data_IF_632331038867
#
_entry.id   IF_632331038867
#
_cell.length_a   1.000
_cell.length_b   1.000
_cell.length_c   1.000
_cell.angle_alpha   90.00
_cell.angle_beta   90.00
_cell.angle_gamma   90.00
#
_symmetry.space_group_name_H-M   'P 1'
#
loop_
_entity.id
_entity.type
_entity.pdbx_description
1 polymer ?
#
# COMPACT_ATOMS: atom_id res chain seq x y z
N UNK A 1 -3.39 3.23 -16.90
CA UNK A 1 -2.86 4.18 -15.67
C UNK A 1 -2.54 2.46 -14.91
N UNK A 2 -1.12 2.43 -14.76
CA UNK A 2 -0.64 1.58 -13.88
C UNK A 2 -1.22 1.27 -12.59
N UNK A 3 -1.68 0.03 -11.88
CA UNK A 3 -2.11 -0.30 -10.91
C UNK A 3 -1.02 -0.33 -9.74
N UNK A 4 -1.68 -0.20 -8.35
CA UNK A 4 -0.47 -0.49 -7.57
C UNK A 4 0.44 -1.50 -7.68
N UNK A 5 -0.33 -2.88 -8.30
CA UNK A 5 -0.06 -4.17 -8.27
C UNK A 5 1.29 -4.19 -9.39
N UNK A 6 0.95 -2.75 -10.32
CA UNK A 6 1.82 -3.06 -11.50
C UNK A 6 3.39 -2.26 -10.81
N UNK A 7 2.75 -1.59 -10.34
CA UNK A 7 4.70 -0.71 -9.40
C UNK A 7 4.85 -1.74 -8.55
N UNK A 8 4.28 -2.63 -7.65
CA UNK A 8 5.06 -3.72 -7.19
C UNK A 8 5.80 -4.79 -7.82
N UNK A 9 4.86 -5.27 -9.51
CA UNK A 9 6.00 -5.99 -10.02
C UNK A 9 6.87 -5.29 -10.85
N UNK A 10 7.15 -3.72 -11.28
CA UNK A 10 7.51 -3.46 -12.31
C UNK A 10 9.00 -3.35 -11.21
N UNK A 11 8.98 -2.82 -10.07
CA UNK A 11 9.95 -3.14 -8.92
C UNK A 11 10.90 -4.39 -9.00
N UNK A 12 10.22 -5.35 -9.39
CA UNK A 12 10.73 -7.13 -9.39
C UNK A 12 11.94 -6.87 -10.04
N UNK A 13 12.46 -6.93 -11.17
CA UNK A 13 13.70 -6.68 -11.68
C UNK A 13 15.24 -6.01 -11.53
N UNK A 14 14.68 -5.04 -10.58
CA UNK A 14 16.04 -4.12 -9.60
C UNK A 14 16.62 -4.69 -8.49
N UNK A 15 16.03 -5.52 -7.89
CA UNK A 15 16.01 -5.83 -6.46
C UNK A 15 17.35 -6.82 -6.03
N UNK A 16 18.25 -7.05 -7.66
CA UNK A 16 19.31 -8.13 -7.22
C UNK A 16 20.26 -8.61 -6.15
N UNK A 17 20.23 -7.79 -4.59
CA UNK A 17 20.73 -7.98 -4.09
C UNK A 17 19.64 -9.05 -3.41
N UNK A 18 20.40 -10.16 -2.76
CA UNK A 18 19.95 -11.61 -1.63
C UNK A 18 19.38 -11.02 -0.52
N UNK A 19 18.95 -10.14 -0.24
CA UNK A 19 18.41 -9.59 1.15
C UNK A 19 17.64 -8.14 0.90
N UNK A 20 16.98 -7.60 -0.24
CA UNK A 20 16.21 -6.71 -0.49
C UNK A 20 15.19 -6.51 0.40
N UNK A 21 14.87 -5.28 0.95
CA UNK A 21 13.95 -4.96 1.66
C UNK A 21 13.11 -3.94 1.10
N UNK A 22 11.91 -4.49 1.22
CA UNK A 22 10.75 -3.45 0.66
C UNK A 22 10.00 -2.83 1.89
N UNK A 23 9.92 -1.91 1.85
CA UNK A 23 9.08 -1.08 3.01
C UNK A 23 8.25 -0.17 2.15
N UNK A 24 6.56 -0.23 2.80
CA UNK A 24 5.83 0.77 2.19
C UNK A 24 4.97 1.01 3.14
N UNK A 25 4.29 2.22 3.34
CA UNK A 25 3.34 3.01 4.05
C UNK A 25 2.41 3.24 3.38
N UNK A 26 0.32 3.05 3.83
CA UNK A 26 -0.26 3.44 2.12
C UNK A 26 -1.15 3.80 3.35
N UNK A 27 -2.26 4.52 3.03
CA UNK A 27 -3.62 4.83 3.38
C UNK A 27 -4.17 3.62 3.65
N UNK A 28 -4.90 3.27 4.90
CA UNK A 28 -6.10 2.04 5.13
C UNK A 28 -7.05 2.16 5.16
N UNK A 29 -7.93 0.65 4.60
CA UNK A 29 -9.32 1.67 4.42
C UNK A 29 -10.32 2.19 5.34
N UNK A 30 -9.42 2.21 6.58
CA UNK A 30 -10.26 3.10 7.69
C UNK A 30 -9.62 4.26 8.03
N UNK A 31 -9.54 5.00 6.81
CA UNK A 31 -8.89 5.90 6.74
C UNK A 31 -9.82 6.80 6.37
N UNK A 32 -10.30 8.49 7.00
CA UNK A 32 -11.14 9.39 6.91
C UNK A 32 -11.48 9.80 5.55
N UNK A 33 -10.65 9.51 4.45
CA UNK A 33 -11.11 9.68 3.37
C UNK A 33 -10.81 8.69 2.11
N UNK A 34 -11.40 7.49 2.64
CA UNK A 34 -11.94 6.29 2.18
C UNK A 34 -13.73 6.34 1.72
N UNK A 35 -13.77 6.06 0.55
CA UNK A 35 -14.92 6.34 0.06
C UNK A 35 -15.25 7.97 -0.66
N UNK A 36 -14.18 8.64 -0.63
CA UNK A 36 -14.41 9.82 -1.09
C UNK A 36 -14.02 10.13 -2.22
N UNK A 37 -14.56 10.64 -3.36
CA UNK A 37 -14.50 10.62 -5.05
C UNK A 37 -15.43 9.60 -5.45
N UNK A 38 -15.09 9.13 -7.19
CA UNK A 38 -15.36 8.40 -7.73
C UNK A 38 -14.71 6.69 -7.51
N UNK A 39 -15.44 5.65 -7.43
CA UNK A 39 -15.17 4.51 -7.11
C UNK A 39 -14.57 4.33 -8.59
N UNK A 40 -13.77 3.84 -9.13
CA UNK A 40 -13.33 2.87 -10.39
C UNK A 40 -12.58 1.80 -10.38
N UNK A 41 -12.38 0.94 -8.63
CA UNK A 41 -12.30 -0.13 -8.75
C UNK A 41 -12.07 -0.40 -7.06
N UNK A 42 -12.18 -1.43 -6.74
CA UNK A 42 -12.30 -2.12 -5.45
C UNK A 42 -11.38 -1.49 -4.60
N UNK A 43 -11.28 -0.17 -3.54
CA UNK A 43 -10.56 0.06 -2.65
C UNK A 43 -10.26 1.64 -2.94
N UNK A 44 -10.48 1.84 -4.46
CA UNK A 44 -9.38 2.78 -5.44
C UNK A 44 -10.45 3.96 -5.90
N UNK A 45 -10.14 5.31 -5.56
CA UNK A 45 -11.03 6.38 -5.72
C UNK A 45 -10.57 7.20 -6.47
N UNK A 46 -11.00 8.16 -7.58
CA UNK A 46 -11.24 9.24 -7.96
C UNK A 46 -11.40 10.23 -7.38
N UNK A 47 -10.55 11.47 -6.79
CA UNK A 47 -10.69 12.61 -6.42
C UNK A 47 -9.89 14.00 -6.57
N UNK A 48 -10.29 14.70 -7.59
CA UNK A 48 -9.88 16.21 -7.31
C UNK A 48 -8.51 15.82 -8.72
N UNK A 49 -8.20 14.48 -9.30
CA UNK A 49 -8.06 14.11 -10.58
C UNK A 49 -7.06 13.20 -9.87
N UNK A 50 -7.09 12.75 -8.90
CA UNK A 50 -5.87 12.03 -8.30
C UNK A 50 -6.65 10.83 -8.04
N UNK A 51 -5.89 9.53 -8.47
CA UNK A 51 -6.24 8.00 -7.78
C UNK A 51 -5.58 8.25 -6.60
N UNK A 52 -6.66 7.31 -5.60
CA UNK A 52 -6.46 7.09 -3.82
C UNK A 52 -6.43 5.93 -3.50
N UNK A 53 -5.15 5.02 -3.68
CA UNK A 53 -6.08 3.46 -3.51
C UNK A 53 -5.66 3.53 -1.94
N UNK A 54 -6.41 2.51 -1.13
CA UNK A 54 -6.61 2.30 0.33
C UNK A 54 -6.26 0.65 0.75
N UNK A 55 -5.18 0.63 1.26
CA UNK A 55 -5.20 -0.77 1.90
C UNK A 55 -5.40 -1.35 3.24
N UNK A 56 -5.93 -2.50 3.10
CA UNK A 56 -6.28 -3.40 4.00
C UNK A 56 -5.00 -4.20 4.21
N UNK A 57 -5.02 -4.95 5.61
CA UNK A 57 -3.67 -5.56 5.75
C UNK A 57 -3.66 -6.57 4.70
N UNK A 58 -5.13 -7.63 4.87
CA UNK A 58 -4.78 -8.78 3.87
C UNK A 58 -4.68 -8.14 2.36
N UNK A 59 -4.94 -6.93 1.98
CA UNK A 59 -4.86 -6.86 0.54
C UNK A 59 -3.36 -6.47 0.60
N UNK A 60 -2.81 -5.97 1.43
CA UNK A 60 -1.04 -5.63 2.02
C UNK A 60 -0.47 -6.87 1.50
N UNK A 61 -0.79 -7.99 2.27
CA UNK A 61 -0.30 -9.57 2.39
C UNK A 61 -0.24 -9.83 1.14
N UNK A 62 -1.42 -9.70 0.48
CA UNK A 62 -1.51 -10.19 -0.90
C UNK A 62 -0.68 -9.75 -1.97
N UNK A 63 -0.40 -8.50 -1.84
CA UNK A 63 0.70 -7.79 -3.10
C UNK A 63 1.92 -8.23 -2.98
N UNK A 64 2.41 -8.51 -1.62
CA UNK A 64 3.85 -9.39 -1.43
C UNK A 64 3.61 -10.40 -1.87
N UNK A 65 3.00 -11.37 -2.10
CA UNK A 65 2.69 -12.86 -2.40
C UNK A 65 3.90 -13.81 -2.00
N UNK A 66 4.41 -14.94 -2.29
CA UNK A 66 5.05 -15.37 -1.84
C UNK A 66 6.74 -15.38 -1.85
N UNK A 67 7.12 -14.32 -2.35
CA UNK A 67 8.30 -13.99 -2.66
C UNK A 67 8.72 -12.99 -1.91
N UNK A 68 8.18 -12.77 -0.70
CA UNK A 68 8.41 -11.83 0.73
C UNK A 68 8.43 -12.63 2.39
N UNK A 69 9.40 -12.59 3.01
CA UNK A 69 8.82 -12.64 3.91
C UNK A 69 8.23 -11.65 4.97
N UNK A 70 7.48 -11.31 5.71
CA UNK A 70 6.80 -9.80 6.09
C UNK A 70 7.29 -10.23 7.78
N UNK A 71 7.74 -8.74 7.66
CA UNK A 71 8.82 -8.77 8.74
C UNK A 71 7.90 -7.75 9.48
N UNK A 72 7.49 -7.26 9.38
CA UNK A 72 6.26 -5.99 9.78
C UNK A 72 5.08 -5.64 9.07
N UNK A 73 3.63 -5.73 9.74
CA UNK A 73 2.46 -5.83 9.39
C UNK A 73 1.85 -4.94 10.27
N UNK A 74 1.30 -3.61 10.33
CA UNK A 74 0.86 -2.82 11.48
C UNK A 74 0.37 -1.85 10.85
N UNK A 75 -1.67 -1.51 11.28
CA UNK A 75 -2.16 -0.84 11.30
C UNK A 75 -1.82 0.30 12.10
N UNK A 76 -2.06 1.26 12.21
CA UNK A 76 -2.29 2.76 13.00
C UNK A 76 -2.31 3.77 12.39
N UNK A 77 -2.84 4.90 13.22
CA UNK A 77 -3.07 6.12 12.99
C UNK A 77 -1.87 6.98 13.21
N UNK A 78 -2.06 7.91 12.29
CA UNK A 78 -0.76 9.02 12.50
C UNK A 78 -1.52 10.49 12.05
N UNK A 79 -1.37 12.02 12.47
CA UNK A 79 -1.31 13.11 12.11
C UNK A 79 -0.13 13.38 10.82
N UNK A 80 -1.03 13.52 9.73
CA UNK A 80 -0.40 14.28 8.48
C UNK A 80 -1.00 15.53 8.12
N UNK A 81 0.21 16.31 8.37
CA UNK A 81 -0.79 17.95 7.29
C UNK A 81 -1.64 18.31 8.73
N UNK A 82 -2.12 18.18 9.88
CA UNK A 82 -2.76 18.25 10.71
C UNK A 82 -4.31 17.55 10.87
N UNK A 83 -4.33 16.37 9.63
CA UNK A 83 -5.37 15.51 9.61
C UNK A 83 -5.20 14.04 9.95
N UNK A 84 -6.10 13.88 10.74
CA UNK A 84 -6.15 12.28 11.06
C UNK A 84 -5.91 11.43 9.96
N UNK A 85 -5.38 10.31 9.70
CA UNK A 85 -5.04 9.19 8.57
C UNK A 85 -5.06 8.09 9.64
N UNK A 86 -5.39 6.80 8.66
CA UNK A 86 -4.97 5.46 9.27
C UNK A 86 -4.42 5.15 8.19
N UNK A 87 -3.12 4.39 8.40
CA UNK A 87 -2.46 3.49 7.55
C UNK A 87 -1.99 2.76 7.90
N UNK A 88 -1.47 1.24 6.81
CA UNK A 88 -0.72 -0.18 6.61
C UNK A 88 0.60 0.31 6.46
N UNK A 89 1.62 0.01 7.28
CA UNK A 89 2.81 0.18 7.40
C UNK A 89 3.28 -1.15 7.39
N UNK A 90 4.44 -1.88 5.96
CA UNK A 90 4.83 -2.66 5.26
C UNK A 90 6.00 -2.72 5.78
N UNK A 91 6.78 -3.77 6.13
CA UNK A 91 8.46 -3.97 6.14
C UNK A 91 8.25 -5.64 5.84
N UNK A 92 9.04 -5.77 4.66
CA UNK A 92 9.16 -7.32 4.16
C UNK A 92 10.70 -7.06 3.35
N UNK A 93 11.27 -8.36 3.78
CA UNK A 93 12.67 -9.10 3.49
C UNK A 93 12.19 -10.09 1.82
N UNK A 94 13.11 -9.50 0.98
CA UNK A 94 12.85 -10.56 -0.54
C UNK A 94 13.27 -12.36 -0.09
N UNK A 95 12.49 -12.99 -0.18
CA UNK A 95 13.46 -14.72 -0.76
C UNK A 95 13.67 -15.07 -1.77
#
# INVERSE_FOLDING_TARGET
MSTSKDIFKDQQPHWESISGILAFLCKSIHDPLYGQGEEIEQDMFIRDGHVRHFFSEDYAKACLGNNFTIETLQSGTAKFYSQQSEFVKVIARKI
#
